data_IF_181053390061
#
_entry.id   IF_181053390061
#
_cell.length_a   1.000
_cell.length_b   1.000
_cell.length_c   1.000
_cell.angle_alpha   90.00
_cell.angle_beta   90.00
_cell.angle_gamma   90.00
#
_symmetry.space_group_name_H-M   'P 1'
#
loop_
_entity.id
_entity.type
_entity.pdbx_description
1 polymer ?
#
# COMPACT_ATOMS: atom_id res chain seq x y z
N UNK A 1 -0.30 27.82 -18.72
CA UNK A 1 -0.99 26.55 -19.68
C UNK A 1 -1.80 25.92 -18.62
N UNK A 2 -2.96 25.46 -18.60
CA UNK A 2 -3.77 24.85 -17.80
C UNK A 2 -2.90 23.12 -17.55
N UNK A 3 -2.58 22.65 -17.17
CA UNK A 3 -1.71 21.94 -16.97
C UNK A 3 -3.23 20.65 -16.69
N UNK A 4 -2.77 19.65 -17.44
CA UNK A 4 -3.75 18.47 -17.28
C UNK A 4 -3.70 17.76 -15.72
N UNK A 5 -4.89 17.90 -15.32
CA UNK A 5 -5.25 17.32 -13.57
C UNK A 5 -5.45 15.82 -13.81
N UNK A 6 -4.90 15.48 -12.50
CA UNK A 6 -4.48 13.78 -12.56
C UNK A 6 -5.21 12.96 -11.39
N UNK A 7 -5.70 12.34 -11.57
CA UNK A 7 -5.99 11.50 -10.12
C UNK A 7 -5.62 9.87 -10.21
N UNK A 8 -5.12 9.56 -8.95
CA UNK A 8 -3.87 8.48 -9.08
C UNK A 8 -4.04 7.98 -7.83
N UNK A 9 -3.90 6.40 -7.95
CA UNK A 9 -3.85 5.90 -6.40
C UNK A 9 -1.91 5.88 -5.98
N UNK A 10 -2.03 5.66 -4.95
CA UNK A 10 -1.07 5.50 -3.91
C UNK A 10 -0.58 4.46 -2.82
N UNK A 11 0.51 3.65 -3.58
CA UNK A 11 0.16 2.61 -2.14
C UNK A 11 0.38 3.16 -0.32
N UNK A 12 -0.16 3.11 0.16
CA UNK A 12 -0.25 3.53 1.70
C UNK A 12 1.26 2.91 2.53
N UNK A 13 1.77 1.34 1.42
CA UNK A 13 2.53 1.00 2.32
C UNK A 13 4.57 1.29 2.00
N UNK A 14 4.11 1.89 1.20
CA UNK A 14 5.54 2.84 0.58
C UNK A 14 5.53 4.24 1.17
N UNK A 15 4.53 5.08 1.68
CA UNK A 15 4.79 6.04 2.42
C UNK A 15 5.91 6.52 2.99
N UNK A 16 6.35 7.97 3.44
CA UNK A 16 7.32 8.36 4.54
C UNK A 16 6.65 8.06 5.94
N UNK A 17 7.14 7.54 6.84
CA UNK A 17 6.52 7.28 8.51
C UNK A 17 5.22 8.96 8.69
N UNK A 18 5.97 10.05 8.70
CA UNK A 18 5.11 10.98 8.77
C UNK A 18 3.28 10.53 8.12
N UNK A 19 3.58 9.89 7.05
CA UNK A 19 1.96 10.07 6.22
C UNK A 19 1.80 9.34 6.45
N UNK A 20 2.25 7.72 7.48
CA UNK A 20 1.94 6.58 7.73
C UNK A 20 1.28 7.11 8.82
N UNK A 21 1.99 7.78 9.88
CA UNK A 21 1.33 8.12 11.26
C UNK A 21 -0.01 8.44 11.05
N UNK A 22 -0.11 9.92 9.85
CA UNK A 22 -1.25 10.39 9.77
C UNK A 22 -2.33 9.57 9.02
N UNK A 23 -2.43 8.46 8.50
CA UNK A 23 -3.02 7.63 7.69
C UNK A 23 -4.02 6.62 8.94
N UNK A 24 -3.00 6.05 9.83
CA UNK A 24 -3.42 5.47 11.11
C UNK A 24 -4.47 6.19 12.34
N UNK A 25 -4.02 7.37 11.84
CA UNK A 25 -4.67 8.34 13.23
C UNK A 25 -5.82 8.23 12.74
N UNK A 26 -6.84 8.12 13.82
CA UNK A 26 -8.55 7.69 13.67
C UNK A 26 -9.01 9.08 13.20
N UNK A 27 -8.34 10.29 13.89
CA UNK A 27 -9.29 11.62 13.96
C UNK A 27 -9.51 11.86 12.45
N UNK A 28 -10.24 12.76 12.37
CA UNK A 28 -10.59 13.22 10.89
C UNK A 28 -11.20 12.40 9.73
N UNK A 29 -11.57 10.81 10.19
CA UNK A 29 -12.10 10.00 9.17
C UNK A 29 -13.42 10.28 9.38
N UNK A 30 -14.28 10.54 8.45
CA UNK A 30 -15.80 11.08 8.24
C UNK A 30 -16.17 8.96 7.89
N UNK A 31 -17.66 8.98 8.63
CA UNK A 31 -17.85 7.61 7.99
C UNK A 31 -19.05 7.66 6.48
N UNK A 32 -18.74 6.97 6.00
CA UNK A 32 -19.97 7.24 4.60
C UNK A 32 -20.52 5.29 5.14
N UNK A 33 -22.00 6.05 5.18
CA UNK A 33 -22.71 4.80 5.32
C UNK A 33 -23.65 4.58 4.14
N UNK A 34 -24.24 3.68 3.99
CA UNK A 34 -24.94 2.49 3.21
C UNK A 34 -26.83 3.28 3.62
N UNK A 35 -27.82 3.12 3.06
CA UNK A 35 -28.92 3.57 3.47
C UNK A 35 -29.65 2.40 4.48
N UNK A 36 -29.06 1.30 5.05
CA UNK A 36 -29.38 0.64 6.47
C UNK A 36 -28.46 1.27 7.83
N UNK A 37 -27.65 2.45 7.24
CA UNK A 37 -27.00 3.23 8.18
C UNK A 37 -25.73 2.00 8.89
N UNK A 38 -25.04 1.50 7.80
CA UNK A 38 -23.88 0.48 7.63
C UNK A 38 -22.68 1.09 7.02
N UNK A 39 -21.64 1.06 8.32
CA UNK A 39 -20.28 2.17 7.08
C UNK A 39 -19.90 1.08 6.14
N UNK A 40 -19.89 1.78 5.05
CA UNK A 40 -19.36 1.24 3.82
C UNK A 40 -17.80 1.39 3.91
N UNK A 41 -17.45 2.40 4.05
CA UNK A 41 -16.07 3.05 4.05
C UNK A 41 -15.94 4.46 5.22
N UNK A 42 -14.61 4.67 5.58
CA UNK A 42 -14.46 5.94 6.76
C UNK A 42 -12.98 6.46 5.52
N UNK A 43 -13.66 8.14 5.46
CA UNK A 43 -12.90 8.80 4.29
C UNK A 43 -12.12 10.02 5.03
N UNK A 44 -11.06 10.70 5.11
CA UNK A 44 -10.06 12.02 5.38
C UNK A 44 -9.72 12.32 4.16
N UNK A 45 -9.50 13.44 4.13
CA UNK A 45 -8.21 14.41 3.11
C UNK A 45 -7.51 15.47 3.59
N UNK A 46 -6.42 15.68 3.29
CA UNK A 46 -5.73 16.38 2.77
C UNK A 46 -5.27 17.45 1.89
N UNK A 47 -4.67 18.67 2.11
CA UNK A 47 -4.15 19.28 1.35
C UNK A 47 -3.05 20.25 1.24
N UNK A 48 -1.75 19.52 0.84
CA UNK A 48 -0.64 20.28 1.26
C UNK A 48 0.04 20.01 -0.28
N UNK A 49 1.07 20.62 0.36
CA UNK A 49 2.91 20.77 -0.74
C UNK A 49 3.55 19.26 -0.35
N UNK A 50 3.66 18.49 -1.40
CA UNK A 50 4.22 17.38 -1.22
C UNK A 50 5.51 17.16 -2.27
N UNK A 51 6.66 17.11 -1.48
CA UNK A 51 7.57 17.19 -2.38
C UNK A 51 8.33 15.48 -2.95
N UNK A 52 8.45 15.90 -4.97
CA UNK A 52 8.68 14.58 -5.50
C UNK A 52 10.39 14.84 -6.12
N UNK A 53 11.20 13.70 -5.73
CA UNK A 53 12.61 13.65 -6.48
C UNK A 53 12.11 12.93 -7.81
N UNK A 54 13.17 13.38 -8.72
CA UNK A 54 13.02 12.48 -10.23
C UNK A 54 14.76 12.98 -10.96
N UNK A 55 14.85 11.90 -11.43
CA UNK A 55 16.07 11.91 -12.51
C UNK A 55 15.70 12.74 -13.99
N UNK A 56 16.38 13.60 -14.03
CA UNK A 56 15.75 14.38 -15.66
C UNK A 56 16.96 13.38 -16.58
N UNK A 57 16.66 13.81 -17.62
CA UNK A 57 17.14 13.48 -18.85
C UNK A 57 18.59 13.12 -18.76
N UNK A 58 19.47 14.30 -18.16
CA UNK A 58 20.98 13.95 -17.91
C UNK A 58 21.02 13.56 -16.99
N UNK A 59 20.64 12.50 -16.20
CA UNK A 59 20.73 12.21 -15.02
C UNK A 59 21.07 12.78 -13.11
N UNK A 60 20.54 14.30 -13.60
CA UNK A 60 20.56 14.74 -12.22
C UNK A 60 19.37 14.58 -11.74
N UNK A 61 19.51 14.77 -10.52
CA UNK A 61 18.59 14.42 -9.20
C UNK A 61 17.85 15.75 -8.96
N UNK A 62 16.21 16.02 -9.24
CA UNK A 62 15.88 17.28 -9.20
C UNK A 62 14.25 17.00 -8.17
N UNK A 63 14.01 18.21 -7.52
CA UNK A 63 13.25 17.94 -6.78
C UNK A 63 12.26 18.73 -7.08
N UNK A 64 10.91 18.54 -7.04
CA UNK A 64 9.33 19.71 -7.00
C UNK A 64 8.60 19.81 -6.38
N UNK A 65 8.29 20.37 -6.00
CA UNK A 65 6.96 20.70 -5.28
C UNK A 65 5.76 20.85 -5.97
N UNK A 66 4.55 19.83 -5.18
CA UNK A 66 3.24 20.01 -5.67
C UNK A 66 1.93 20.55 -4.97
N UNK A 67 1.17 20.91 -5.36
CA UNK A 67 0.34 21.15 -4.06
C UNK A 67 -0.88 20.22 -4.46
N UNK A 68 -1.02 19.14 -3.76
CA UNK A 68 -1.76 17.86 -3.96
C UNK A 68 -2.82 17.81 -2.37
N UNK A 69 -4.45 17.27 -2.93
CA UNK A 69 -4.82 16.92 -2.23
C UNK A 69 -4.50 15.41 -2.31
N UNK A 70 -4.67 14.69 -1.00
CA UNK A 70 -4.71 13.17 -0.58
C UNK A 70 -5.94 12.65 0.06
N UNK A 71 -6.63 11.71 -0.57
CA UNK A 71 -7.79 11.26 0.38
C UNK A 71 -7.08 9.93 0.20
N UNK A 72 -7.47 9.55 1.84
CA UNK A 72 -7.54 8.21 2.19
C UNK A 72 -8.74 7.59 2.59
N UNK A 73 -9.01 6.53 2.30
CA UNK A 73 -9.93 5.36 2.91
C UNK A 73 -10.15 4.42 3.34
N UNK A 74 -10.50 3.42 4.37
CA UNK A 74 -10.48 2.54 5.39
C UNK A 74 -12.10 1.93 5.39
N UNK A 75 -11.77 0.84 4.82
CA UNK A 75 -12.75 -0.04 4.16
C UNK A 75 -12.88 -1.58 5.24
N UNK A 76 -13.83 -1.23 6.28
CA UNK A 76 -13.63 -2.67 7.09
C UNK A 76 -13.98 -4.25 6.26
N UNK A 77 -14.63 -4.20 5.48
CA UNK A 77 -14.94 -5.63 4.77
C UNK A 77 -13.84 -5.98 3.97
N UNK A 78 -12.74 -4.85 3.32
CA UNK A 78 -11.86 -4.94 2.50
C UNK A 78 -10.76 -5.48 3.90
N UNK A 79 -10.75 -4.69 4.75
CA UNK A 79 -9.56 -4.78 5.98
C UNK A 79 -9.54 -6.78 6.41
N UNK A 80 -10.85 -6.71 6.40
CA UNK A 80 -10.86 -8.29 7.03
C UNK A 80 -10.37 -9.58 5.64
N UNK A 81 -11.30 -9.29 4.67
CA UNK A 81 -10.87 -9.82 3.45
C UNK A 81 -9.34 -10.24 2.95
N UNK A 82 -9.12 -9.01 3.45
CA UNK A 82 -7.24 -8.31 3.30
C UNK A 82 -6.27 -9.64 4.57
N UNK A 83 -6.64 -9.21 5.56
CA UNK A 83 -6.36 -10.15 6.87
C UNK A 83 -6.11 -11.55 6.76
N UNK A 84 -7.50 -12.03 6.21
CA UNK A 84 -7.95 -13.15 5.82
C UNK A 84 -6.96 -13.90 5.10
N UNK A 85 -6.37 -13.22 3.90
CA UNK A 85 -5.91 -13.56 2.93
C UNK A 85 -3.90 -13.78 3.60
N UNK A 86 -3.67 -11.76 3.99
CA UNK A 86 -2.53 -11.86 4.50
C UNK A 86 -2.26 -13.58 5.22
N UNK A 87 -2.80 -14.19 6.57
CA UNK A 87 -2.94 -15.09 7.18
C UNK A 87 -2.82 -16.34 6.04
N UNK A 88 -3.22 -16.61 5.60
CA UNK A 88 -3.43 -17.78 4.34
C UNK A 88 -1.97 -17.77 3.83
N UNK A 89 -1.48 -16.73 3.23
CA UNK A 89 -0.07 -16.83 3.01
C UNK A 89 0.67 -17.13 3.63
N UNK A 90 0.71 -16.56 5.10
CA UNK A 90 1.65 -16.69 5.82
C UNK A 90 1.56 -18.10 6.78
N UNK A 91 0.38 -18.78 6.97
CA UNK A 91 0.23 -20.08 6.95
C UNK A 91 1.11 -20.98 6.05
N UNK A 92 1.02 -20.74 4.86
CA UNK A 92 1.87 -21.04 3.34
C UNK A 92 3.30 -20.98 3.31
N UNK A 93 3.41 -19.86 3.70
CA UNK A 93 4.93 -19.79 3.81
C UNK A 93 5.65 -20.53 5.07
N UNK A 94 5.05 -20.55 6.50
CA UNK A 94 5.38 -21.50 7.21
C UNK A 94 5.36 -22.99 6.99
N UNK A 95 4.62 -23.44 6.43
CA UNK A 95 4.37 -25.08 5.37
C UNK A 95 5.49 -25.16 5.03
N UNK A 96 6.26 -24.09 3.74
CA UNK A 96 7.29 -24.24 2.99
C UNK A 96 8.39 -24.26 3.46
N UNK A 97 8.56 -23.42 4.16
CA UNK A 97 9.86 -23.41 5.32
C UNK A 97 9.69 -24.93 6.08
N UNK A 98 8.84 -25.47 6.29
CA UNK A 98 9.12 -26.37 7.40
C UNK A 98 9.58 -27.61 6.81
N UNK A 99 8.93 -27.67 5.08
CA UNK A 99 9.27 -28.90 3.82
C UNK A 99 10.52 -28.53 3.26
N UNK A 100 11.59 -26.96 3.87
CA UNK A 100 12.57 -27.07 3.44
C UNK A 100 12.49 -26.47 1.48
N UNK A 101 11.12 -26.21 0.97
CA UNK A 101 10.96 -26.07 0.02
C UNK A 101 11.86 -24.60 -0.62
N UNK A 102 12.16 -25.10 -1.92
CA UNK A 102 12.67 -24.19 -2.79
C UNK A 102 12.39 -22.22 -2.68
N UNK A 103 13.09 -21.64 -2.90
CA UNK A 103 12.70 -20.17 -3.59
C UNK A 103 11.33 -20.16 -4.37
N UNK A 104 11.62 -20.72 -5.49
CA UNK A 104 10.50 -20.64 -6.64
C UNK A 104 8.89 -21.07 -5.98
N UNK A 105 9.00 -21.48 -5.22
CA UNK A 105 7.68 -22.29 -4.68
C UNK A 105 6.69 -21.85 -3.73
N UNK A 106 7.39 -20.35 -2.78
CA UNK A 106 6.98 -19.31 -1.89
C UNK A 106 5.92 -18.40 -2.97
N UNK A 107 6.48 -18.00 -3.86
CA UNK A 107 5.11 -17.22 -5.09
C UNK A 107 5.15 -16.00 -4.22
N UNK A 108 3.69 -15.25 -3.95
CA UNK A 108 2.85 -14.50 -3.51
C UNK A 108 3.18 -14.69 -1.52
N UNK A 109 3.70 -15.70 -0.97
CA UNK A 109 3.89 -15.78 0.15
C UNK A 109 5.75 -15.55 0.54
N UNK A 110 5.74 -15.04 -0.60
CA UNK A 110 7.85 -15.10 -0.40
C UNK A 110 8.08 -13.48 -0.10
N UNK A 111 7.15 -13.04 -0.01
CA UNK A 111 6.55 -11.54 0.59
C UNK A 111 6.85 -11.22 2.19
N UNK A 112 6.87 -12.90 2.80
CA UNK A 112 6.40 -12.81 4.12
C UNK A 112 7.72 -13.85 5.12
N UNK A 113 8.49 -14.20 4.10
CA UNK A 113 9.88 -14.38 4.28
C UNK A 113 11.08 -13.91 3.56
N UNK A 114 12.03 -14.21 5.02
CA UNK A 114 13.29 -13.80 4.46
C UNK A 114 14.29 -14.55 3.97
N UNK A 115 14.56 -14.45 3.05
CA UNK A 115 16.09 -15.47 2.72
C UNK A 115 17.30 -14.96 2.74
N UNK A 116 18.19 -15.88 3.73
CA UNK A 116 19.20 -15.06 4.23
C UNK A 116 20.41 -16.21 3.55
N UNK A 117 21.35 -16.35 3.26
CA UNK A 117 22.21 -16.87 2.60
C UNK A 117 23.40 -17.32 3.64
N UNK A 118 23.02 -18.57 3.69
CA UNK A 118 24.11 -19.05 4.74
C UNK A 118 25.28 -19.76 4.40
N UNK A 119 26.51 -19.07 4.44
CA UNK A 119 27.76 -19.97 4.24
C UNK A 119 28.47 -20.07 6.03
N UNK A 120 29.33 -20.84 5.91
CA UNK A 120 30.31 -21.38 7.47
C UNK A 120 31.19 -20.26 7.85
N UNK A 121 31.05 -19.16 7.06
CA UNK A 121 31.95 -18.22 6.75
C UNK A 121 31.84 -16.60 6.63
N UNK A 122 30.16 -16.77 6.74
CA UNK A 122 29.67 -15.51 6.71
C UNK A 122 29.89 -14.36 4.84
N UNK A 123 30.40 -15.45 3.83
CA UNK A 123 30.40 -15.17 2.50
C UNK A 123 29.03 -15.36 1.73
N UNK A 124 28.83 -14.33 0.85
CA UNK A 124 27.53 -14.72 -0.49
C UNK A 124 28.13 -16.26 -1.09
N UNK A 125 28.15 -17.10 -1.35
CA UNK A 125 28.07 -18.32 -1.96
C UNK A 125 26.70 -19.27 -2.05
N UNK A 126 26.41 -19.31 -3.25
CA UNK A 126 25.22 -20.21 -3.69
C UNK A 126 25.32 -21.77 -2.90
N UNK A 127 24.91 -21.43 -1.65
CA UNK A 127 24.65 -22.50 -0.69
C UNK A 127 23.60 -22.31 0.19
N UNK A 128 23.27 -22.86 0.91
CA UNK A 128 21.83 -23.09 1.99
C UNK A 128 21.23 -21.47 1.95
N UNK A 129 20.31 -21.23 1.78
CA UNK A 129 19.37 -20.41 2.23
C UNK A 129 18.54 -20.89 2.99
N UNK A 130 19.11 -19.89 4.58
CA UNK A 130 18.12 -19.94 5.65
C UNK A 130 16.51 -19.24 5.25
N UNK A 131 15.53 -20.04 5.65
CA UNK A 131 14.46 -18.76 5.27
C UNK A 131 13.84 -18.67 7.03
N UNK A 132 13.52 -17.30 7.16
CA UNK A 132 12.70 -16.98 8.21
C UNK A 132 11.56 -16.45 7.96
N UNK A 133 10.67 -16.56 9.07
CA UNK A 133 9.53 -15.70 9.04
C UNK A 133 9.62 -14.01 9.03
N UNK A 134 9.03 -13.54 8.19
CA UNK A 134 9.22 -11.83 8.19
C UNK A 134 8.21 -11.70 9.29
N UNK A 135 7.82 -11.32 10.45
CA UNK A 135 6.87 -10.79 11.05
C UNK A 135 6.85 -9.27 10.72
N UNK A 136 7.98 -8.55 10.42
CA UNK A 136 7.65 -6.84 10.32
C UNK A 136 7.30 -6.93 9.29
N UNK A 137 7.21 -7.31 8.33
CA UNK A 137 6.67 -7.31 6.93
C UNK A 137 5.02 -7.76 7.03
N UNK A 138 4.34 -9.36 7.56
CA UNK A 138 3.31 -9.29 8.36
C UNK A 138 2.36 -8.35 8.78
N UNK A 139 3.09 -7.87 9.82
CA UNK A 139 2.67 -6.81 10.81
C UNK A 139 2.30 -5.42 10.13
N UNK A 140 3.37 -4.88 9.24
CA UNK A 140 3.19 -3.82 8.42
C UNK A 140 1.99 -4.23 7.59
N UNK A 141 2.20 -5.35 6.60
CA UNK A 141 0.77 -6.14 5.89
C UNK A 141 -0.36 -5.54 6.34
N UNK A 142 -0.91 -6.37 7.90
CA UNK A 142 -2.08 -6.13 8.80
C UNK A 142 -2.55 -4.83 9.12
N UNK A 143 -1.43 -4.09 9.29
CA UNK A 143 -1.25 -2.73 9.86
C UNK A 143 -1.93 -1.86 8.33
N UNK A 144 -1.49 -2.03 7.56
CA UNK A 144 -2.00 -0.91 6.47
C UNK A 144 -3.56 -1.79 5.68
N UNK A 145 -4.09 -2.83 5.90
CA UNK A 145 -5.07 -3.62 5.84
C UNK A 145 -6.32 -2.69 5.55
N UNK A 146 -6.85 -2.80 4.45
CA UNK A 146 -8.09 -1.93 4.45
C UNK A 146 -8.09 -0.38 3.93
N UNK A 147 -6.63 -0.04 3.93
CA UNK A 147 -6.49 1.34 3.71
C UNK A 147 -6.53 1.23 2.24
N UNK A 148 -6.51 2.68 1.43
CA UNK A 148 -6.30 2.67 0.32
C UNK A 148 -6.00 4.61 0.07
N UNK A 149 -4.98 5.05 -0.72
CA UNK A 149 -4.95 6.52 -0.81
C UNK A 149 -4.89 6.89 -2.44
N UNK A 150 -5.66 8.11 -2.42
CA UNK A 150 -5.87 8.46 -3.89
C UNK A 150 -5.02 9.73 -3.92
N UNK A 151 -4.60 10.63 -4.58
CA UNK A 151 -3.55 11.63 -4.49
C UNK A 151 -3.99 12.23 -6.07
N UNK A 152 -4.64 13.39 -6.07
CA UNK A 152 -4.80 14.11 -6.95
C UNK A 152 -4.58 15.63 -6.87
N UNK A 153 -4.48 16.29 -8.04
CA UNK A 153 -4.01 17.67 -8.37
C UNK A 153 -5.72 18.77 -8.42
N UNK A 154 -6.55 17.89 -8.48
CA UNK A 154 -7.73 18.29 -8.11
C UNK A 154 -8.34 19.28 -6.59
N UNK A 155 -7.93 19.92 -6.06
CA UNK A 155 -7.72 20.19 -4.95
C UNK A 155 -9.09 20.52 -4.71
N UNK A 156 -9.46 21.35 -5.15
CA UNK A 156 -11.28 21.60 -4.74
C UNK A 156 -12.44 21.10 -5.84
N UNK A 157 -12.01 20.01 -5.86
CA UNK A 157 -12.77 19.05 -6.00
C UNK A 157 -13.14 18.16 -4.54
N UNK A 158 -14.26 17.42 -4.33
CA UNK A 158 -14.97 17.19 -3.23
C UNK A 158 -14.33 15.46 -3.25
N UNK A 159 -13.79 15.06 -1.72
CA UNK A 159 -13.02 13.88 -1.73
C UNK A 159 -14.20 12.56 -2.08
N UNK A 160 -15.63 12.87 -1.99
CA UNK A 160 -16.03 11.68 -2.75
C UNK A 160 -16.50 11.99 -3.92
N UNK A 161 -16.44 12.92 -4.38
CA UNK A 161 -16.34 13.02 -6.24
C UNK A 161 -14.72 12.85 -6.87
N UNK A 162 -13.73 12.63 -5.92
CA UNK A 162 -12.85 12.55 -6.65
C UNK A 162 -12.76 10.49 -6.47
N UNK A 163 -13.43 10.05 -5.19
CA UNK A 163 -13.24 8.60 -4.98
C UNK A 163 -14.30 8.10 -6.03
N UNK A 164 -15.38 8.73 -6.09
CA UNK A 164 -16.25 8.23 -7.21
C UNK A 164 -15.68 7.87 -8.77
N UNK A 165 -15.17 9.08 -9.12
CA UNK A 165 -14.53 9.43 -10.63
C UNK A 165 -13.36 8.21 -10.29
N UNK A 166 -12.48 7.70 -9.12
CA UNK A 166 -11.35 6.89 -9.63
C UNK A 166 -12.21 5.43 -9.41
N UNK A 167 -13.25 5.17 -8.98
CA UNK A 167 -13.29 3.81 -8.97
C UNK A 167 -14.29 3.87 -10.28
N UNK A 168 -15.07 4.89 -11.04
CA UNK A 168 -15.45 4.58 -12.09
C UNK A 168 -14.96 4.43 -13.68
N UNK A 169 -13.34 5.11 -13.50
CA UNK A 169 -12.14 4.71 -14.17
C UNK A 169 -12.00 3.20 -14.43
N UNK A 170 -12.31 2.38 -13.06
CA UNK A 170 -11.82 0.82 -12.96
C UNK A 170 -13.26 0.28 -13.98
N UNK A 171 -14.52 0.74 -13.64
CA UNK A 171 -15.49 -0.08 -14.54
C UNK A 171 -15.40 -0.05 -16.11
N UNK A 172 -14.03 0.84 -16.33
CA UNK A 172 -14.64 0.93 -18.09
C UNK A 172 -13.19 0.36 -18.42
N UNK A 173 -12.28 -0.69 -17.38
CA UNK A 173 -10.86 -1.20 -17.74
C UNK A 173 -11.54 -2.70 -17.56
N UNK A 174 -12.85 -3.07 -17.01
CA UNK A 174 -13.28 -4.50 -17.02
C UNK A 174 -14.17 -4.61 -17.67
N UNK A 175 -14.71 -3.72 -18.69
CA UNK A 175 -15.81 -3.76 -19.91
C UNK A 175 -15.30 -4.31 -21.14
#
# INVERSE_FOLDING_TARGET
KAGDGYILSKSVKTLPETEKTWVLLENDYADVKNKRGEILYRIKECVDDFSYSYTDTAGHKKTVKLTEKRIVTFNPKLAAKQKYEINRQVEKAKKLKASQAKRSEYGDSSKYVSFIPTNKKGEETEGAVKVEINEKSIENARKFAGYNMIVTSEIHMAASKVYAAYHNLWRIEES
#
